data_IF_006933769358
#
_entry.id   IF_006933769358
#
_cell.length_a   1.000
_cell.length_b   1.000
_cell.length_c   1.000
_cell.angle_alpha   90.00
_cell.angle_beta   90.00
_cell.angle_gamma   90.00
#
_symmetry.space_group_name_H-M   'P 1'
#
loop_
_entity.id
_entity.type
_entity.pdbx_description
1 polymer ?
#
# COMPACT_ATOMS: atom_id res chain seq x y z
N UNK A 1 47.76 7.64 45.49
CA UNK A 1 46.77 8.53 44.84
C UNK A 1 46.15 8.23 43.57
N UNK A 2 45.58 7.56 43.12
CA UNK A 2 44.24 7.60 41.80
C UNK A 2 44.68 8.23 40.87
N UNK A 3 45.64 7.52 39.33
CA UNK A 3 45.31 7.81 38.49
C UNK A 3 43.86 7.43 38.04
N UNK A 4 42.86 8.27 37.50
CA UNK A 4 42.03 8.50 36.55
C UNK A 4 41.82 8.14 35.28
N UNK A 5 41.55 6.90 34.62
CA UNK A 5 41.31 6.63 33.68
C UNK A 5 40.14 7.55 32.76
N UNK A 6 39.69 8.29 32.41
CA UNK A 6 38.75 8.44 31.34
C UNK A 6 38.57 7.94 30.50
N UNK A 7 37.59 6.67 30.31
CA UNK A 7 36.64 6.37 29.83
C UNK A 7 35.80 6.69 28.30
N UNK A 8 36.39 7.12 27.11
CA UNK A 8 35.25 8.46 26.38
C UNK A 8 34.64 6.83 26.16
N UNK A 9 33.26 6.92 25.88
CA UNK A 9 32.57 6.23 25.42
C UNK A 9 31.71 6.89 24.26
N UNK A 10 32.07 6.69 23.24
CA UNK A 10 31.78 6.77 21.63
C UNK A 10 30.76 5.98 21.71
N UNK A 11 29.36 7.04 21.33
CA UNK A 11 28.15 6.63 21.26
C UNK A 11 28.17 7.20 19.37
N UNK A 12 28.27 5.52 19.18
CA UNK A 12 27.90 5.58 17.74
C UNK A 12 26.28 6.18 17.22
N UNK A 13 26.07 7.42 17.44
CA UNK A 13 24.76 7.04 16.43
C UNK A 13 24.87 6.80 15.55
N UNK A 14 24.15 5.64 15.14
CA UNK A 14 23.42 4.88 13.93
C UNK A 14 22.22 5.68 13.75
N UNK A 15 22.92 6.13 12.69
CA UNK A 15 21.61 7.25 11.81
C UNK A 15 20.81 5.63 10.78
N UNK A 16 20.38 5.16 11.33
CA UNK A 16 18.95 4.41 10.77
C UNK A 16 19.23 5.12 9.42
N UNK A 17 19.69 5.31 7.95
CA UNK A 17 19.09 6.05 7.32
C UNK A 17 17.86 5.31 6.59
N UNK A 18 16.80 5.69 6.83
CA UNK A 18 15.40 5.57 6.31
C UNK A 18 16.10 6.08 5.02
N UNK A 19 16.15 4.96 4.44
CA UNK A 19 15.91 5.35 2.98
C UNK A 19 14.63 5.52 2.81
N UNK A 20 13.95 6.28 1.74
CA UNK A 20 12.45 6.88 1.28
C UNK A 20 11.98 5.62 0.60
N UNK A 21 11.07 4.71 1.33
CA UNK A 21 10.79 3.55 1.02
C UNK A 21 9.16 3.71 0.20
N UNK A 22 9.20 3.04 -1.02
CA UNK A 22 8.05 3.72 -1.75
C UNK A 22 6.98 2.72 -1.13
N UNK A 23 6.32 2.74 0.19
CA UNK A 23 5.08 1.59 0.60
C UNK A 23 4.33 2.17 0.58
N UNK A 24 4.14 2.41 -0.43
CA UNK A 24 2.70 3.25 -1.20
C UNK A 24 2.88 3.79 -2.57
N UNK A 25 1.44 3.63 -3.65
CA UNK A 25 1.48 4.35 -4.93
C UNK A 25 1.92 5.85 -4.93
N UNK A 26 2.89 5.73 -6.19
CA UNK A 26 3.56 7.13 -6.59
C UNK A 26 4.42 7.39 -5.48
N UNK A 27 4.82 6.96 -4.47
CA UNK A 27 6.18 7.14 -3.16
C UNK A 27 5.32 7.46 -2.36
N UNK A 28 6.28 8.65 -1.35
CA UNK A 28 5.71 8.77 0.15
C UNK A 28 4.55 9.94 0.02
N UNK A 29 5.15 11.22 -0.88
CA UNK A 29 4.34 12.35 -1.52
C UNK A 29 3.19 12.16 -2.12
N UNK A 30 3.04 10.96 -2.45
CA UNK A 30 2.08 10.22 -3.46
C UNK A 30 1.99 11.13 -5.12
N UNK A 31 2.88 11.91 -5.23
CA UNK A 31 3.43 12.77 -6.32
C UNK A 31 3.81 12.32 -7.90
N UNK A 32 4.48 11.20 -7.45
CA UNK A 32 5.04 10.29 -8.45
C UNK A 32 6.17 10.79 -8.44
N UNK A 33 6.83 11.53 -7.23
CA UNK A 33 8.29 11.72 -7.62
C UNK A 33 9.03 11.26 -6.50
N UNK A 34 10.51 10.87 -7.00
CA UNK A 34 11.14 9.97 -6.22
C UNK A 34 13.04 10.94 -6.19
N UNK A 35 12.87 11.06 -5.11
CA UNK A 35 14.21 12.23 -4.72
C UNK A 35 15.54 11.34 -5.01
N UNK A 36 15.63 10.53 -5.51
CA UNK A 36 16.92 9.43 -5.64
C UNK A 36 17.50 9.81 -6.26
N UNK A 37 18.47 9.67 -6.24
CA UNK A 37 19.74 10.44 -7.12
C UNK A 37 20.67 9.11 -7.71
N UNK A 38 22.00 9.62 -8.41
CA UNK A 38 22.49 8.14 -9.76
C UNK A 38 21.81 7.38 -10.19
N UNK A 39 20.73 7.48 -10.12
CA UNK A 39 20.15 7.17 -11.57
C UNK A 39 20.23 7.04 -13.09
N UNK A 40 20.43 6.35 -13.91
CA UNK A 40 20.91 6.40 -15.18
C UNK A 40 20.13 7.45 -15.87
N UNK A 41 21.11 9.07 -16.51
CA UNK A 41 20.27 9.61 -17.82
C UNK A 41 19.91 9.27 -18.83
N UNK A 42 20.59 8.23 -19.46
CA UNK A 42 20.55 7.26 -20.28
C UNK A 42 20.34 6.41 -20.13
N UNK A 43 19.38 5.36 -21.31
CA UNK A 43 20.01 3.72 -20.86
C UNK A 43 21.16 3.32 -22.03
N UNK A 44 21.89 2.53 -22.01
CA UNK A 44 22.44 2.17 -22.28
C UNK A 44 21.91 1.29 -23.90
N UNK A 45 22.38 1.33 -25.05
CA UNK A 45 22.47 0.53 -26.60
C UNK A 45 20.88 -0.54 -25.88
N UNK A 46 21.33 -1.76 -25.49
CA UNK A 46 20.74 -2.97 -25.38
C UNK A 46 19.57 -2.65 -24.07
N UNK A 47 19.19 -1.61 -23.74
CA UNK A 47 18.39 -1.22 -22.14
C UNK A 47 19.34 -1.94 -20.65
N UNK A 48 18.55 -1.00 -20.00
CA UNK A 48 19.33 -1.78 -18.36
C UNK A 48 19.07 -2.93 -18.23
N UNK A 49 20.10 -3.86 -17.24
CA UNK A 49 20.17 -5.18 -17.08
C UNK A 49 19.12 -5.81 -16.39
N UNK A 50 18.37 -6.32 -16.99
CA UNK A 50 17.28 -7.30 -16.23
C UNK A 50 18.09 -7.85 -14.90
N UNK A 51 17.41 -7.69 -13.55
CA UNK A 51 18.11 -8.32 -12.64
C UNK A 51 17.24 -9.65 -12.30
N UNK A 52 15.90 -9.42 -12.26
CA UNK A 52 15.13 -10.72 -12.21
C UNK A 52 14.29 -10.65 -12.49
N UNK A 53 13.00 -11.48 -12.64
CA UNK A 53 11.48 -11.37 -13.35
C UNK A 53 11.00 -12.30 -12.64
N UNK A 54 8.97 -12.11 -12.45
CA UNK A 54 8.66 -13.46 -11.99
C UNK A 54 7.36 -13.16 -12.87
N UNK A 55 7.09 -14.24 -13.23
CA UNK A 55 5.60 -13.90 -14.79
C UNK A 55 4.55 -14.89 -14.16
N UNK A 56 4.65 -15.36 -12.40
CA UNK A 56 3.45 -16.56 -11.87
C UNK A 56 2.29 -14.97 -11.28
N UNK A 57 2.75 -14.14 -11.56
CA UNK A 57 1.79 -12.53 -10.62
C UNK A 57 0.44 -12.90 -11.08
N UNK A 58 -0.01 -13.47 -12.15
CA UNK A 58 -1.57 -13.93 -13.05
C UNK A 58 -2.31 -12.24 -13.58
N UNK A 59 -3.12 -12.23 -13.03
CA UNK A 59 -3.56 -10.90 -14.30
C UNK A 59 -3.83 -9.87 -12.76
N UNK A 60 -3.63 -8.55 -13.49
CA UNK A 60 -3.10 -7.24 -12.40
C UNK A 60 -2.73 -5.90 -12.98
N UNK A 61 -2.59 -5.26 -12.74
CA UNK A 61 -2.54 -3.53 -12.58
C UNK A 61 -1.76 -2.44 -11.23
N UNK A 62 -1.61 -3.20 -10.31
CA UNK A 62 -0.94 -2.77 -9.27
C UNK A 62 0.03 -2.92 -9.17
N UNK A 63 0.87 -1.18 -8.94
CA UNK A 63 1.77 -1.21 -8.81
C UNK A 63 3.34 -1.94 -8.42
N UNK A 64 4.29 -2.13 -8.35
CA UNK A 64 5.32 -2.78 -6.95
C UNK A 64 5.47 -1.24 -6.13
N UNK A 65 5.64 -2.06 -4.70
CA UNK A 65 6.11 -1.29 -3.44
C UNK A 65 7.46 -1.89 -2.77
N UNK A 66 8.33 -1.04 -2.38
CA UNK A 66 9.36 -1.90 -2.02
C UNK A 66 8.97 -1.39 -0.36
N UNK A 67 9.49 -2.03 0.58
CA UNK A 67 9.60 -1.74 2.43
C UNK A 67 10.89 -2.54 3.01
N UNK A 68 11.72 -2.54 3.32
CA UNK A 68 12.76 -2.88 3.90
C UNK A 68 13.82 -3.76 3.40
N UNK A 69 13.91 -3.70 1.99
CA UNK A 69 14.53 -4.76 1.47
C UNK A 69 13.32 -5.74 1.04
N UNK A 70 12.37 -5.92 1.10
CA UNK A 70 11.11 -6.40 -0.08
C UNK A 70 10.27 -5.41 -0.68
N UNK A 71 9.86 -6.30 -1.98
CA UNK A 71 8.95 -6.03 -3.25
C UNK A 71 7.97 -6.88 -2.98
N UNK A 72 6.50 -5.62 -3.16
CA UNK A 72 5.05 -6.58 -3.05
C UNK A 72 4.35 -5.86 -4.08
N UNK A 73 3.71 -6.82 -4.20
CA UNK A 73 2.96 -6.13 -5.66
C UNK A 73 1.56 -7.30 -5.30
N UNK A 74 0.62 -6.99 -5.94
CA UNK A 74 -0.63 -8.03 -5.95
C UNK A 74 -1.20 -8.33 -7.27
N UNK A 75 -1.90 -9.78 -7.55
CA UNK A 75 -2.25 -10.23 -9.01
C UNK A 75 -2.89 -11.38 -8.40
N UNK A 76 -3.62 -11.69 -9.68
CA UNK A 76 -5.39 -12.81 -9.25
C UNK A 76 -4.78 -13.72 -10.19
N UNK A 77 -5.47 -14.69 -9.32
CA UNK A 77 -5.82 -16.45 -10.30
C UNK A 77 -6.93 -16.86 -9.72
N UNK A 78 -7.55 -17.46 -10.62
CA UNK A 78 -8.48 -18.37 -10.55
C UNK A 78 -9.39 -17.61 -9.93
N UNK A 79 -9.77 -15.91 -10.30
CA UNK A 79 -10.61 -15.04 -9.24
C UNK A 79 -10.51 -14.70 -8.33
N UNK A 80 -9.49 -15.29 -7.73
CA UNK A 80 -8.77 -14.93 -6.37
C UNK A 80 -7.87 -13.99 -6.43
N UNK A 81 -7.63 -12.66 -5.46
CA UNK A 81 -6.52 -11.69 -5.80
C UNK A 81 -5.55 -12.50 -4.49
N UNK A 82 -4.18 -12.13 -4.85
CA UNK A 82 -3.24 -12.26 -4.50
C UNK A 82 -2.40 -11.31 -3.95
N UNK A 83 -2.02 -11.28 -2.71
CA UNK A 83 -0.38 -10.22 -2.16
C UNK A 83 0.45 -11.06 -2.63
N UNK A 84 1.54 -10.46 -3.05
CA UNK A 84 3.02 -11.09 -3.29
C UNK A 84 4.05 -10.46 -2.37
N UNK A 85 5.28 -11.11 -1.95
CA UNK A 85 6.22 -10.67 -1.13
C UNK A 85 7.35 -11.24 -1.87
N UNK A 86 8.51 -10.58 -2.20
CA UNK A 86 9.88 -11.04 -2.97
C UNK A 86 10.67 -10.05 -2.00
N UNK A 87 12.00 -11.21 -1.83
CA UNK A 87 13.48 -10.37 -1.67
C UNK A 87 13.69 -9.44 -2.34
N UNK A 88 14.55 -8.60 -2.13
CA UNK A 88 15.46 -7.70 -2.97
C UNK A 88 16.01 -8.26 -4.77
N UNK A 89 16.23 -9.86 -4.36
CA UNK A 89 16.85 -10.80 -5.43
C UNK A 89 15.58 -11.67 -6.01
N UNK A 90 14.39 -11.38 -6.11
CA UNK A 90 13.08 -11.47 -6.31
C UNK A 90 13.01 -12.62 -6.09
N UNK A 91 13.65 -13.73 -5.07
CA UNK A 91 12.95 -14.71 -4.42
C UNK A 91 11.72 -14.63 -3.85
N UNK A 92 10.47 -15.20 -4.45
CA UNK A 92 9.30 -15.51 -3.62
C UNK A 92 9.62 -15.80 -1.98
N UNK A 93 9.01 -14.79 -1.41
CA UNK A 93 8.90 -15.27 0.31
C UNK A 93 7.72 -15.33 0.63
N UNK A 94 6.43 -14.90 0.07
CA UNK A 94 5.19 -15.31 0.34
C UNK A 94 4.03 -15.17 -0.73
N UNK A 95 3.04 -16.10 -1.11
CA UNK A 95 2.50 -15.36 -1.95
C UNK A 95 1.12 -15.62 -0.78
N UNK A 96 -0.02 -15.26 -0.60
CA UNK A 96 -1.02 -14.80 0.01
C UNK A 96 -2.43 -14.98 -0.44
N UNK A 97 -3.61 -15.70 -0.72
CA UNK A 97 -4.46 -15.10 -0.80
C UNK A 97 -5.54 -14.49 -0.33
N UNK A 98 -5.71 -12.66 -0.54
CA UNK A 98 -6.66 -12.46 0.57
C UNK A 98 -8.49 -12.08 0.37
N UNK A 99 -8.31 -12.63 -1.12
CA UNK A 99 -10.31 -12.98 -1.55
C UNK A 99 -10.65 -12.89 -3.00
N UNK A 100 -11.69 -12.68 -3.35
CA UNK A 100 -12.64 -12.58 -4.85
C UNK A 100 -11.52 -11.14 -5.16
N UNK A 101 -11.11 -11.38 -6.18
CA UNK A 101 -11.23 -10.15 -7.43
C UNK A 101 -12.12 -9.37 -8.21
N UNK A 102 -12.24 -8.36 -8.95
CA UNK A 102 -12.95 -8.11 -9.83
C UNK A 102 -12.84 -8.56 -11.07
N UNK A 103 -13.57 -9.45 -11.67
CA UNK A 103 -13.71 -10.53 -12.52
C UNK A 103 -14.56 -9.85 -13.81
N UNK A 104 -15.21 -8.44 -14.04
CA UNK A 104 -16.15 -8.35 -15.17
C UNK A 104 -15.64 -7.46 -16.38
N UNK A 105 -14.56 -6.10 -16.10
CA UNK A 105 -14.15 -5.66 -16.90
C UNK A 105 -12.67 -5.50 -16.31
N UNK A 106 -11.70 -5.22 -16.98
CA UNK A 106 -10.47 -4.77 -16.80
C UNK A 106 -9.50 -6.27 -15.88
N UNK A 107 -9.81 -7.28 -16.11
CA UNK A 107 -9.61 -8.37 -15.42
C UNK A 107 -8.26 -8.63 -14.33
N UNK A 108 -7.82 -8.83 -13.24
CA UNK A 108 -7.14 -8.75 -12.14
C UNK A 108 -7.13 -7.49 -10.98
N UNK A 109 -5.93 -7.84 -10.43
CA UNK A 109 -5.72 -6.99 -8.71
C UNK A 109 -5.65 -5.97 -9.70
N UNK A 110 -6.22 -4.29 -8.79
CA UNK A 110 -5.46 -3.27 -8.88
C UNK A 110 -5.02 -2.58 -7.90
N UNK A 111 -5.50 -2.25 -6.71
CA UNK A 111 -5.27 -1.47 -5.52
C UNK A 111 -3.58 -2.55 -4.98
N UNK A 112 -2.94 -1.12 -5.20
CA UNK A 112 -1.46 -0.86 -4.83
C UNK A 112 -1.41 -0.92 -3.24
N UNK A 113 -1.06 -1.96 -2.54
CA UNK A 113 -1.16 -1.68 -1.14
C UNK A 113 -0.54 -0.61 -0.63
N UNK A 114 -0.53 -0.81 0.53
CA UNK A 114 0.21 1.00 1.58
C UNK A 114 0.75 -0.21 2.66
N UNK A 115 1.81 0.07 2.70
CA UNK A 115 2.77 -0.68 3.87
C UNK A 115 3.33 0.41 5.23
N UNK A 116 2.86 0.48 6.65
CA UNK A 116 3.22 0.83 7.59
C UNK A 116 3.40 -0.07 8.47
N UNK A 117 4.52 -0.08 8.54
CA UNK A 117 5.38 -1.02 9.64
C UNK A 117 5.45 -2.43 9.66
N UNK A 118 4.20 -3.22 10.54
CA UNK A 118 4.36 -4.48 10.69
C UNK A 118 2.65 -5.12 9.73
N UNK A 119 2.31 -4.20 9.85
CA UNK A 119 0.67 -3.83 8.24
C UNK A 119 0.95 -3.57 7.54
N UNK A 120 0.01 -4.30 6.23
CA UNK A 120 -0.19 -3.94 4.89
C UNK A 120 -1.68 -3.55 4.28
N UNK A 121 -2.15 -2.97 4.14
CA UNK A 121 -3.92 -2.42 3.82
C UNK A 121 -3.86 -2.37 2.32
N UNK A 122 -4.95 -2.90 1.86
CA UNK A 122 -5.35 -3.13 0.72
C UNK A 122 -6.61 -3.04 0.12
N UNK A 123 -6.84 -2.38 -0.58
CA UNK A 123 -8.40 -2.43 -1.47
C UNK A 123 -8.37 -3.29 -2.00
N UNK A 124 -9.53 -4.34 -2.60
CA UNK A 124 -9.55 -5.35 -3.54
C UNK A 124 -10.40 -4.35 -4.81
N UNK A 125 -10.47 -4.97 -6.08
CA UNK A 125 -11.60 -4.81 -6.82
C UNK A 125 -13.35 -4.87 -6.67
N UNK A 126 -13.66 -5.83 -5.30
CA UNK A 126 -14.66 -5.70 -4.92
C UNK A 126 -14.94 -4.86 -3.54
N UNK A 127 -14.23 -3.94 -3.60
CA UNK A 127 -14.70 -2.71 -2.85
C UNK A 127 -14.28 -3.26 -1.04
N UNK A 128 -13.48 -4.57 -1.26
CA UNK A 128 -12.85 -5.00 0.20
C UNK A 128 -11.78 -4.21 0.67
N UNK A 129 -11.54 -3.67 1.74
CA UNK A 129 -10.67 -3.14 2.86
C UNK A 129 -9.79 -4.14 3.06
N UNK A 130 -8.30 -4.65 3.24
CA UNK A 130 -8.02 -5.72 4.03
C UNK A 130 -6.74 -4.64 4.89
N UNK A 131 -6.69 -5.44 5.89
CA UNK A 131 -5.32 -5.11 6.86
C UNK A 131 -5.13 -6.74 7.15
N UNK A 132 -3.63 -6.65 6.74
CA UNK A 132 -2.54 -7.91 6.55
C UNK A 132 -1.49 -7.53 7.53
N UNK A 133 -1.13 -9.04 8.14
CA UNK A 133 0.46 -8.94 8.75
C UNK A 133 1.46 -9.04 7.67
N UNK A 134 2.71 -7.62 7.84
CA UNK A 134 3.40 -7.86 6.75
C UNK A 134 4.13 -9.07 7.19
N UNK A 135 4.69 -9.77 8.05
CA UNK A 135 5.53 -11.01 7.82
C UNK A 135 4.87 -12.14 7.31
N UNK A 136 3.36 -12.62 7.78
CA UNK A 136 2.96 -13.75 7.71
C UNK A 136 2.01 -13.49 6.54
N UNK A 137 1.68 -12.36 5.65
CA UNK A 137 0.41 -12.24 5.22
C UNK A 137 -0.73 -12.57 5.54
N UNK A 138 -0.80 -13.03 6.61
CA UNK A 138 -2.82 -13.17 7.04
C UNK A 138 -3.23 -12.03 7.28
N UNK A 139 -5.12 -12.10 7.32
CA UNK A 139 -5.53 -11.07 7.07
C UNK A 139 -5.74 -10.70 8.56
N UNK A 140 -5.61 -9.78 9.17
CA UNK A 140 -5.74 -9.17 10.81
C UNK A 140 -7.70 -8.47 10.76
N UNK A 141 -8.07 -8.25 9.75
CA UNK A 141 -9.21 -7.45 9.51
C UNK A 141 -9.61 -7.23 8.18
N UNK A 142 -10.62 -7.30 7.87
CA UNK A 142 -11.43 -6.60 7.03
C UNK A 142 -12.63 -5.72 6.99
N UNK A 143 -12.81 -4.99 6.08
CA UNK A 143 -14.11 -4.36 5.81
C UNK A 143 -14.78 -4.06 4.19
N UNK A 144 -15.57 -4.66 4.31
CA UNK A 144 -16.64 -4.18 2.59
C UNK A 144 -17.11 -2.96 2.61
N UNK A 145 -16.44 -1.90 1.81
CA UNK A 145 -17.08 -0.73 1.60
C UNK A 145 -18.68 -0.76 1.12
N UNK A 146 -19.37 -1.52 0.65
CA UNK A 146 -20.55 -1.47 0.10
C UNK A 146 -21.63 -1.86 1.52
N UNK A 147 -20.83 -2.78 2.57
CA UNK A 147 -21.81 -3.61 3.33
C UNK A 147 -21.68 -2.21 4.10
N UNK A 148 -20.53 -2.25 5.38
CA UNK A 148 -19.74 -1.27 5.85
C UNK A 148 -20.46 0.25 5.86
N UNK A 149 -19.98 0.51 4.92
CA UNK A 149 -20.39 2.00 4.66
C UNK A 149 -21.36 2.92 3.40
N UNK A 150 -22.10 1.86 2.98
CA UNK A 150 -23.25 1.68 1.96
C UNK A 150 -22.54 2.86 0.64
N UNK A 151 -21.19 1.81 0.88
CA UNK A 151 -20.83 2.35 -1.12
C UNK A 151 -21.09 1.36 -2.29
N UNK A 152 -21.09 1.22 -3.38
CA UNK A 152 -21.39 0.21 -4.15
C UNK A 152 -19.67 -0.31 -5.10
N UNK A 153 -19.88 -1.67 -5.36
CA UNK A 153 -19.29 -1.89 -7.00
C UNK A 153 -19.58 -1.31 -7.95
N UNK A 154 -18.67 -0.30 -8.34
CA UNK A 154 -19.47 0.12 -9.90
C UNK A 154 -19.01 -0.24 -11.32
N UNK A 155 -18.90 0.17 -12.31
CA UNK A 155 -18.92 -0.85 -13.52
C UNK A 155 -17.34 -1.36 -14.07
N UNK A 156 -16.33 -0.91 -13.08
CA UNK A 156 -15.09 -1.39 -13.91
C UNK A 156 -14.34 -1.92 -11.99
N UNK A 157 -14.64 -1.85 -11.49
CA UNK A 157 -14.58 -2.69 -9.95
C UNK A 157 -14.37 -1.67 -9.05
N UNK A 158 -13.95 -1.64 -7.84
CA UNK A 158 -13.05 -0.48 -7.06
C UNK A 158 -11.66 -0.16 -7.25
N UNK A 159 -11.37 0.90 -6.83
CA UNK A 159 -9.64 1.06 -7.25
C UNK A 159 -9.20 2.75 -6.31
N UNK A 160 -8.91 1.96 -5.00
CA UNK A 160 -7.92 3.39 -4.43
C UNK A 160 -6.93 2.57 -3.62
N UNK A 161 -5.50 3.37 -3.91
CA UNK A 161 -4.53 2.57 -2.78
C UNK A 161 -4.38 3.59 -1.02
N UNK A 162 -4.90 2.69 -0.16
CA UNK A 162 -5.56 3.27 1.40
C UNK A 162 -4.75 4.57 1.45
N UNK A 163 -4.63 5.68 2.32
CA UNK A 163 -3.92 6.29 2.74
C UNK A 163 -4.50 6.61 3.91
N UNK A 164 -2.81 6.55 4.59
CA UNK A 164 -2.65 6.45 5.77
C UNK A 164 -2.03 7.30 6.59
N UNK A 165 -2.46 8.22 7.73
CA UNK A 165 -1.73 8.93 8.57
C UNK A 165 -1.92 8.50 10.21
N UNK A 166 -0.55 8.20 10.27
CA UNK A 166 -0.79 7.72 12.22
C UNK A 166 -1.58 6.85 12.43
N UNK A 167 -2.62 6.92 13.18
CA UNK A 167 -3.53 5.95 13.61
C UNK A 167 -4.94 5.57 12.23
N UNK A 168 -5.00 6.88 11.73
CA UNK A 168 -5.85 6.28 10.52
C UNK A 168 -6.28 6.23 9.13
N UNK A 169 -7.09 5.49 8.67
CA UNK A 169 -6.81 5.30 6.69
C UNK A 169 -7.88 6.32 6.71
N UNK A 170 -7.21 7.06 5.76
CA UNK A 170 -8.56 7.27 4.67
C UNK A 170 -8.40 6.67 3.64
N UNK A 171 -10.17 6.16 3.25
CA UNK A 171 -10.85 5.39 1.85
C UNK A 171 -12.05 5.88 1.72
N UNK A 172 -12.49 6.17 0.24
CA UNK A 172 -13.85 6.86 -0.13
C UNK A 172 -14.49 5.77 -1.12
N UNK A 173 -15.74 5.34 -0.05
CA UNK A 173 -16.48 4.27 -0.43
C UNK A 173 -17.63 5.06 -1.64
N UNK A 174 -18.01 6.19 -1.46
CA UNK A 174 -19.08 6.67 -2.26
C UNK A 174 -20.43 6.18 -1.92
N UNK A 175 -21.54 6.78 -2.07
CA UNK A 175 -22.63 6.27 -1.90
C UNK A 175 -23.58 7.82 -0.90
N UNK A 176 -24.83 7.40 -0.54
CA UNK A 176 -26.04 8.06 -0.05
C UNK A 176 -25.59 8.85 1.49
N UNK A 177 -25.06 7.39 2.16
CA UNK A 177 -24.49 8.19 3.66
C UNK A 177 -23.06 8.94 3.77
N UNK A 178 -21.88 8.20 3.00
CA UNK A 178 -20.46 8.23 3.36
C UNK A 178 -19.89 8.56 1.95
N UNK A 179 -19.14 9.75 1.62
CA UNK A 179 -18.37 9.93 1.04
C UNK A 179 -16.88 9.25 0.69
N UNK A 180 -16.16 10.05 2.26
CA UNK A 180 -14.79 9.08 2.58
C UNK A 180 -15.13 9.17 3.91
N UNK A 181 -14.47 7.93 4.12
CA UNK A 181 -14.14 7.56 5.83
C UNK A 181 -13.21 7.28 6.16
N UNK A 182 -12.98 7.82 7.48
CA UNK A 182 -11.74 7.48 8.22
C UNK A 182 -11.82 6.76 9.09
N UNK A 183 -11.07 5.75 9.28
CA UNK A 183 -10.90 4.72 10.18
C UNK A 183 -10.06 4.26 10.86
N UNK A 184 -10.10 3.42 12.44
CA UNK A 184 -8.46 3.36 12.70
C UNK A 184 -7.98 1.90 12.08
N UNK A 185 -6.77 2.46 11.67
CA UNK A 185 -5.68 1.26 11.49
C UNK A 185 -5.59 0.31 11.84
N UNK A 186 -5.90 -0.10 12.99
CA UNK A 186 -5.74 -1.21 13.57
C UNK A 186 -7.07 -1.87 14.06
N UNK A 187 -8.33 -1.91 14.27
CA UNK A 187 -9.44 -2.37 13.93
C UNK A 187 -10.16 -2.07 13.07
N UNK A 188 -10.10 -1.17 12.74
CA UNK A 188 -10.92 -1.10 10.80
C UNK A 188 -12.19 -0.05 11.66
N UNK A 189 -12.27 0.11 12.53
CA UNK A 189 -13.73 1.02 13.11
C UNK A 189 -13.54 2.79 12.73
N UNK A 190 -14.86 2.79 12.39
CA UNK A 190 -15.13 4.07 11.93
C UNK A 190 -14.78 5.04 13.25
N UNK A 191 -13.73 6.11 12.34
CA UNK A 191 -13.95 7.21 13.53
C UNK A 191 -14.53 8.37 13.41
N UNK A 192 -14.73 8.92 12.04
CA UNK A 192 -15.57 9.19 11.42
C UNK A 192 -15.76 9.23 10.05
N UNK A 193 -16.85 10.35 9.44
CA UNK A 193 -17.24 9.95 7.62
C UNK A 193 -17.18 11.54 7.00
N UNK A 194 -17.20 11.42 6.13
CA UNK A 194 -17.98 13.09 5.26
C UNK A 194 -19.29 12.58 4.60
N UNK A 195 -20.15 13.64 5.03
CA UNK A 195 -21.65 12.97 4.39
C UNK A 195 -21.33 12.50 2.83
N UNK A 196 -22.32 11.52 2.06
CA UNK A 196 -22.26 11.49 0.83
C UNK A 196 -23.68 12.07 0.23
N UNK A 197 -24.00 12.29 -1.05
CA UNK A 197 -25.09 12.15 -1.94
C UNK A 197 -25.37 11.71 -2.52
N UNK A 198 -24.90 10.71 -3.04
CA UNK A 198 -25.36 9.76 -3.49
C UNK A 198 -24.34 9.50 -4.84
N UNK A 199 -23.09 10.01 -4.50
CA UNK A 199 -21.65 9.89 -5.64
C UNK A 199 -21.44 8.67 -5.53
N UNK A 200 -21.36 7.86 -6.72
CA UNK A 200 -20.42 6.66 -6.48
C UNK A 200 -18.93 6.84 -6.07
N UNK A 201 -18.90 6.20 -5.80
CA UNK A 201 -17.17 5.93 -5.81
C UNK A 201 -16.59 6.17 -7.46
N UNK A 202 -15.38 6.84 -6.84
CA UNK A 202 -14.16 7.15 -7.95
C UNK A 202 -12.90 6.85 -8.44
N UNK A 203 -11.90 6.88 -9.31
CA UNK A 203 -11.14 5.69 -9.16
C UNK A 203 -9.68 6.72 -8.54
N UNK A 204 -10.04 7.34 -7.17
CA UNK A 204 -9.10 8.55 -6.74
C UNK A 204 -8.80 7.90 -5.48
N UNK A 205 -7.08 8.22 -5.48
CA UNK A 205 -6.68 8.23 -3.96
C UNK A 205 -6.47 9.55 -3.23
N UNK A 206 -6.93 9.33 -2.64
CA UNK A 206 -6.97 10.88 -1.77
C UNK A 206 -5.30 11.19 -1.61
N UNK A 207 -5.08 12.71 -1.01
CA UNK A 207 -3.82 13.44 -1.11
C UNK A 207 -3.73 13.67 0.14
N UNK A 208 -3.08 13.87 0.72
CA UNK A 208 -3.22 14.29 2.59
C UNK A 208 -2.48 15.62 2.20
N UNK A 209 -2.55 16.94 2.77
CA UNK A 209 -1.50 17.66 2.24
C UNK A 209 -2.00 18.75 3.59
N UNK A 210 -1.25 19.44 4.00
CA UNK A 210 -1.20 20.73 5.16
C UNK A 210 -2.01 22.02 4.91
N UNK A 211 -3.03 22.57 5.39
CA UNK A 211 -3.52 23.28 4.68
C UNK A 211 -3.32 24.44 6.55
N UNK A 212 -3.07 25.47 5.93
CA UNK A 212 -3.11 26.89 7.34
C UNK A 212 -2.46 26.04 8.52
N UNK A 213 -1.38 25.26 8.32
CA UNK A 213 -0.72 24.22 10.02
C UNK A 213 -1.56 22.90 10.32
N UNK A 214 -1.88 22.66 9.31
CA UNK A 214 -3.85 21.27 9.83
C UNK A 214 -3.03 20.63 8.87
#
# INVERSE_FOLDING_TARGET
MNRLIALLIIYTFITDGFSQEPTSWRGPSRDGHYSETGLLKQWPAGGPEILWTFEELGQGHSSAIVDQGFVYTTGMSNDKGFLFKFDIKGKLVYKKAYGPEYTKSYYGSRGTPTIVGDKIYLLSGMGKLYCLNNESGDILWAKDLSIDFGGSVIQWGMNESPVIDGKVIYITPGGKKNNLVALNRHSGDLIWSSPGKGELAAYCTPLLFEHNGR
#
